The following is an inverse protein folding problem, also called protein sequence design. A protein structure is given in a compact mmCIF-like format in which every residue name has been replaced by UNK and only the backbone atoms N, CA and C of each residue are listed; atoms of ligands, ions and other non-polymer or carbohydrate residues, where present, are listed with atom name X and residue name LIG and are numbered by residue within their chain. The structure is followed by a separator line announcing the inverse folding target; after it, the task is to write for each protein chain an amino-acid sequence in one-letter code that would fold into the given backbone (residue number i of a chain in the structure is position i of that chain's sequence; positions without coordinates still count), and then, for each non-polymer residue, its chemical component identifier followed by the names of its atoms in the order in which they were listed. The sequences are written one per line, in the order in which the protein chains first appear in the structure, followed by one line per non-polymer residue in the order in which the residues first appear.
data_IF_979296597004
#
_entry.id   IF_979296597004
#
_cell.length_a   1.000
_cell.length_b   1.000
_cell.length_c   1.000
_cell.angle_alpha   90.00
_cell.angle_beta   90.00
_cell.angle_gamma   90.00
#
_symmetry.space_group_name_H-M   'P 1'
#
loop_
_entity.id
_entity.type
_entity.pdbx_description
1 polymer ?
#
# COMPACT_ATOMS: atom_id res chain seq x y z
N UNK A 1 -18.50 -0.47 -60.33
CA UNK A 1 -18.39 0.36 -59.34
C UNK A 1 -18.07 -0.30 -58.11
N UNK A 2 -16.58 -0.30 -57.92
CA UNK A 2 -15.62 -1.21 -56.81
C UNK A 2 -16.44 -0.98 -55.20
N UNK A 3 -16.39 -1.96 -54.21
CA UNK A 3 -16.74 -1.92 -52.97
C UNK A 3 -15.32 -2.00 -52.12
N UNK A 4 -15.00 -0.76 -51.31
CA UNK A 4 -13.86 -0.75 -50.88
C UNK A 4 -14.18 -1.99 -49.44
N UNK A 5 -13.74 -3.31 -49.98
CA UNK A 5 -13.95 -4.22 -48.03
C UNK A 5 -12.36 -3.38 -47.97
N UNK A 6 -12.53 -2.65 -46.86
CA UNK A 6 -10.87 -1.96 -46.30
C UNK A 6 -10.71 -3.52 -45.33
N UNK A 7 -9.53 -4.10 -45.63
CA UNK A 7 -8.94 -5.10 -45.32
C UNK A 7 -8.56 -4.80 -44.04
N UNK A 8 -9.33 -5.29 -42.85
CA UNK A 8 -8.58 -5.55 -41.45
C UNK A 8 -6.76 -5.61 -41.81
N UNK A 9 -6.17 -4.79 -40.86
CA UNK A 9 -4.48 -5.55 -41.20
C UNK A 9 -4.37 -6.53 -40.38
N UNK A 10 -3.67 -7.71 -40.59
CA UNK A 10 -3.43 -8.64 -39.90
C UNK A 10 -2.77 -8.27 -38.92
N UNK A 11 -3.56 -9.06 -37.24
CA UNK A 11 -2.89 -8.89 -36.33
C UNK A 11 -1.46 -8.99 -36.00
N UNK A 12 -0.61 -8.65 -35.23
CA UNK A 12 0.91 -8.62 -35.41
C UNK A 12 0.94 -10.20 -34.37
N UNK A 13 1.71 -10.85 -34.72
CA UNK A 13 2.09 -12.15 -34.19
C UNK A 13 3.25 -12.19 -33.36
N UNK A 14 2.78 -11.42 -31.78
CA UNK A 14 4.10 -10.98 -30.80
C UNK A 14 4.40 -12.46 -30.55
N UNK A 15 4.19 -13.56 -30.30
CA UNK A 15 4.87 -14.88 -30.05
C UNK A 15 5.30 -15.60 -31.49
N UNK A 16 5.81 -15.04 -32.09
CA UNK A 16 6.75 -14.82 -33.13
C UNK A 16 8.17 -14.27 -33.53
N UNK A 17 8.32 -13.36 -32.25
CA UNK A 17 9.62 -12.13 -32.35
C UNK A 17 10.46 -13.68 -31.59
N UNK A 18 11.75 -13.57 -31.78
CA UNK A 18 12.69 -13.77 -31.00
C UNK A 18 12.48 -12.97 -29.74
N UNK A 19 13.49 -13.96 -28.39
CA UNK A 19 13.18 -13.80 -27.44
C UNK A 19 13.45 -12.38 -26.72
N UNK A 20 15.04 -12.41 -27.08
CA UNK A 20 15.52 -11.25 -26.83
C UNK A 20 14.25 -9.61 -27.22
N UNK A 21 13.90 -9.78 -28.39
CA UNK A 21 12.53 -8.60 -29.26
C UNK A 21 11.73 -8.49 -28.25
N UNK A 22 11.30 -9.96 -27.56
CA UNK A 22 9.80 -10.22 -27.23
C UNK A 22 10.23 -9.39 -25.60
N UNK A 23 11.29 -9.69 -24.88
CA UNK A 23 11.55 -9.20 -23.49
C UNK A 23 11.55 -7.64 -23.64
N UNK A 24 12.49 -6.97 -24.74
CA UNK A 24 12.60 -5.56 -24.44
C UNK A 24 10.80 -4.73 -24.60
N UNK A 25 10.14 -5.88 -25.55
CA UNK A 25 8.74 -4.97 -25.52
C UNK A 25 8.62 -4.94 -23.95
N UNK A 26 8.00 -6.46 -23.69
CA UNK A 26 7.56 -6.62 -22.12
C UNK A 26 8.17 -5.55 -21.05
N UNK A 27 9.47 -5.07 -21.09
CA UNK A 27 10.30 -4.20 -20.37
C UNK A 27 9.66 -2.73 -20.49
N UNK A 28 8.95 -2.38 -22.12
CA UNK A 28 8.01 -0.93 -22.01
C UNK A 28 6.90 -1.01 -21.35
N UNK A 29 6.20 -2.38 -21.18
CA UNK A 29 4.54 -1.80 -21.08
C UNK A 29 4.31 -1.89 -19.77
N UNK A 30 3.00 -1.82 -19.26
CA UNK A 30 2.63 -1.17 -17.88
C UNK A 30 2.40 -2.85 -17.44
N UNK A 31 2.54 -2.44 -15.90
CA UNK A 31 2.32 -3.89 -15.32
C UNK A 31 0.98 -4.24 -15.48
N UNK A 32 0.02 -3.85 -15.50
CA UNK A 32 -1.46 -3.96 -15.82
C UNK A 32 -1.31 -4.63 -17.42
N UNK A 33 -0.59 -4.52 -18.43
CA UNK A 33 -0.12 -5.08 -19.64
C UNK A 33 0.29 -6.45 -19.28
N UNK A 34 1.38 -6.55 -18.51
CA UNK A 34 1.95 -8.20 -18.23
C UNK A 34 0.78 -8.99 -17.55
N UNK A 35 -0.26 -8.48 -17.07
CA UNK A 35 -0.84 -9.79 -16.37
C UNK A 35 -1.77 -9.73 -17.17
N UNK A 36 -2.86 -8.37 -18.79
CA UNK A 36 -3.32 -9.53 -19.27
C UNK A 36 -2.60 -10.29 -19.93
N UNK A 37 -1.06 -10.04 -20.79
CA UNK A 37 -1.09 -10.78 -21.63
C UNK A 37 -0.54 -12.31 -21.09
N UNK A 38 0.02 -12.57 -19.64
CA UNK A 38 0.00 -13.58 -19.41
C UNK A 38 -1.51 -14.68 -18.71
N UNK A 39 -2.65 -13.32 -18.93
CA UNK A 39 -3.91 -14.29 -19.24
C UNK A 39 -4.02 -14.81 -20.56
N UNK A 40 -3.35 -14.08 -21.77
CA UNK A 40 -3.82 -14.63 -22.79
C UNK A 40 -3.33 -15.53 -23.61
N UNK A 41 -2.10 -15.87 -22.80
CA UNK A 41 -1.01 -17.05 -22.91
C UNK A 41 -0.34 -17.48 -22.14
N UNK A 42 -0.55 -19.31 -21.15
CA UNK A 42 0.33 -19.88 -20.57
C UNK A 42 1.63 -19.64 -21.45
N UNK A 43 2.14 -19.43 -22.39
CA UNK A 43 3.68 -19.80 -22.64
C UNK A 43 4.13 -18.46 -22.24
N UNK A 44 3.80 -17.13 -22.75
CA UNK A 44 3.69 -16.05 -22.13
C UNK A 44 3.41 -15.81 -20.55
N UNK A 45 2.76 -16.11 -19.91
CA UNK A 45 2.46 -16.35 -18.34
C UNK A 45 4.19 -16.94 -18.16
N UNK A 46 4.39 -17.64 -18.41
CA UNK A 46 5.81 -18.54 -17.86
C UNK A 46 7.15 -17.73 -18.10
N UNK A 47 6.88 -17.06 -19.71
CA UNK A 47 7.91 -16.18 -19.74
C UNK A 47 8.21 -14.88 -18.56
N UNK A 48 6.70 -14.39 -18.15
CA UNK A 48 6.70 -13.15 -17.86
C UNK A 48 7.18 -13.86 -15.69
N UNK A 49 7.04 -14.79 -15.51
CA UNK A 49 7.27 -15.71 -14.38
C UNK A 49 8.82 -15.52 -14.40
N UNK A 50 9.60 -16.10 -15.66
CA UNK A 50 11.19 -16.03 -15.90
C UNK A 50 11.44 -14.65 -15.55
N UNK A 51 11.01 -13.24 -16.20
CA UNK A 51 11.41 -12.45 -16.60
C UNK A 51 11.36 -11.52 -15.23
N UNK A 52 10.20 -11.97 -14.40
CA UNK A 52 9.81 -11.18 -13.23
C UNK A 52 9.85 -9.55 -13.44
N UNK A 53 8.92 -9.45 -13.78
CA UNK A 53 8.83 -7.37 -14.24
C UNK A 53 9.02 -6.57 -13.18
N UNK A 54 9.61 -6.16 -12.90
CA UNK A 54 10.15 -5.02 -11.83
C UNK A 54 9.07 -3.94 -11.54
N UNK A 55 8.46 -3.79 -10.02
CA UNK A 55 7.96 -2.81 -9.56
C UNK A 55 8.58 -2.35 -8.55
N UNK A 56 8.35 -1.16 -8.07
CA UNK A 56 8.82 0.08 -7.68
C UNK A 56 7.92 -0.32 -6.04
N UNK A 57 6.66 -0.46 -6.49
CA UNK A 57 5.78 -0.84 -5.15
C UNK A 57 5.01 -1.83 -5.38
N UNK A 58 4.28 -2.93 -4.93
CA UNK A 58 2.93 -3.74 -5.09
C UNK A 58 2.57 -3.72 -3.97
N UNK A 59 1.28 -3.23 -3.72
CA UNK A 59 -0.11 -3.19 -2.77
C UNK A 59 -0.97 -3.68 -3.18
N UNK A 60 -1.22 -4.95 -1.98
CA UNK A 60 -2.79 -6.25 -2.36
C UNK A 60 -3.67 -5.92 -0.91
N UNK A 61 -4.51 -5.71 -1.80
CA UNK A 61 -5.64 -5.57 -0.37
C UNK A 61 -6.50 -6.22 -0.68
N UNK A 62 -6.85 -7.01 -0.14
CA UNK A 62 -8.35 -7.50 0.14
C UNK A 62 -9.29 -6.89 0.93
N UNK A 63 -10.63 -7.20 0.28
CA UNK A 63 -11.90 -6.65 0.17
C UNK A 63 -12.72 -7.28 0.23
N UNK A 64 -14.23 -7.14 0.74
CA UNK A 64 -15.31 -8.00 0.38
C UNK A 64 -14.96 -9.13 -0.41
N UNK A 65 -15.54 -8.22 -1.75
CA UNK A 65 -15.22 -9.75 -2.97
C UNK A 65 -14.70 -9.31 -3.64
N UNK A 66 -13.59 -8.59 -3.45
CA UNK A 66 -11.97 -8.77 -4.36
C UNK A 66 -10.52 -8.70 -3.74
N UNK A 67 -9.83 -8.92 -4.60
CA UNK A 67 -8.57 -8.88 -4.48
C UNK A 67 -8.31 -7.93 -5.45
N UNK A 68 -7.61 -6.98 -4.26
CA UNK A 68 -6.67 -5.78 -5.60
C UNK A 68 -5.34 -5.58 -4.87
N UNK A 69 -4.51 -5.21 -6.62
CA UNK A 69 -3.37 -4.95 -6.85
C UNK A 69 -3.31 -3.54 -7.42
N UNK A 70 -2.23 -3.07 -6.47
CA UNK A 70 -2.22 -1.59 -7.23
C UNK A 70 -0.59 -1.78 -7.51
N UNK A 71 0.20 -1.74 -8.73
CA UNK A 71 0.92 -1.98 -9.38
C UNK A 71 1.83 -0.47 -9.51
N UNK A 72 2.66 0.04 -9.13
CA UNK A 72 3.47 0.96 -9.05
C UNK A 72 4.69 1.09 -9.69
N UNK A 73 4.66 1.90 -10.94
CA UNK A 73 6.34 2.01 -11.53
C UNK A 73 6.73 2.98 -10.82
N UNK A 74 7.63 4.00 -11.66
CA UNK A 74 8.97 4.86 -11.20
C UNK A 74 7.61 6.44 -11.32
N UNK A 75 6.52 6.38 -12.25
CA UNK A 75 5.96 7.43 -12.87
C UNK A 75 4.50 7.14 -13.10
N UNK A 76 4.39 6.19 -12.45
CA UNK A 76 2.75 5.64 -13.11
C UNK A 76 2.35 4.04 -12.16
N UNK A 77 1.12 4.28 -11.76
CA UNK A 77 0.31 3.19 -11.43
C UNK A 77 -0.95 2.61 -11.92
N UNK A 78 -1.06 1.03 -12.02
CA UNK A 78 -2.05 0.62 -13.06
C UNK A 78 -2.92 -0.22 -11.50
N UNK A 79 -3.81 -0.76 -11.58
CA UNK A 79 -4.45 -1.38 -10.71
C UNK A 79 -5.31 -2.81 -11.28
N UNK A 80 -5.02 -3.97 -10.73
CA UNK A 80 -6.03 -5.08 -11.03
C UNK A 80 -7.11 -5.39 -9.49
N UNK A 81 -8.32 -5.63 -10.02
CA UNK A 81 -8.79 -6.10 -9.30
C UNK A 81 -10.04 -7.65 -9.55
N UNK A 82 -9.28 -8.15 -8.98
CA UNK A 82 -10.45 -9.74 -9.66
C UNK A 82 -11.38 -9.56 -8.29
N UNK A 83 -12.92 -9.55 -8.79
CA UNK A 83 -13.93 -10.04 -8.00
C UNK A 83 -14.12 -11.14 -7.82
N UNK A 84 -14.88 -10.96 -6.48
CA UNK A 84 -15.54 -12.59 -6.03
C UNK A 84 -16.68 -12.90 -7.17
N UNK A 85 -16.80 -14.22 -7.75
CA UNK A 85 -17.99 -14.75 -8.20
C UNK A 85 -19.32 -15.35 -7.27
N UNK A 86 -20.48 -14.29 -6.90
CA UNK A 86 -21.53 -14.61 -6.06
C UNK A 86 -22.28 -15.77 -6.58
N UNK A 87 -22.11 -16.55 -7.51
CA UNK A 87 -22.00 -17.81 -7.85
C UNK A 87 -21.56 -18.61 -7.10
N UNK A 88 -21.52 -19.81 -6.18
CA UNK A 88 -20.84 -20.83 -6.24
C UNK A 88 -20.79 -21.68 -7.59
N UNK A 89 -19.16 -21.58 -8.38
CA UNK A 89 -19.02 -22.72 -9.16
C UNK A 89 -18.61 -23.70 -8.36
N UNK A 90 -17.67 -24.69 -9.16
CA UNK A 90 -17.18 -25.64 -8.98
C UNK A 90 -15.71 -25.44 -8.65
N UNK A 91 -15.21 -25.58 -7.47
CA UNK A 91 -13.86 -25.35 -6.55
C UNK A 91 -12.85 -25.46 -7.30
N UNK A 92 -12.56 -25.52 -8.59
CA UNK A 92 -11.53 -25.04 -9.84
C UNK A 92 -10.38 -24.54 -9.37
N UNK A 93 -9.51 -25.33 -8.55
CA UNK A 93 -8.23 -24.88 -8.50
C UNK A 93 -7.90 -23.46 -9.56
N UNK A 94 -7.28 -22.47 -9.26
CA UNK A 94 -6.44 -21.82 -10.49
C UNK A 94 -5.30 -21.79 -10.31
N UNK A 95 -4.40 -22.32 -11.04
CA UNK A 95 -3.02 -23.29 -11.31
C UNK A 95 -2.56 -22.13 -12.61
N UNK A 96 -3.24 -21.12 -13.79
CA UNK A 96 -2.49 -20.68 -14.80
C UNK A 96 -3.20 -19.55 -14.81
N UNK A 97 -3.05 -18.34 -15.40
CA UNK A 97 -3.14 -16.90 -15.47
C UNK A 97 -3.84 -17.13 -16.56
N UNK A 98 -3.90 -18.24 -17.79
CA UNK A 98 -4.65 -18.38 -18.98
C UNK A 98 -6.50 -18.73 -18.32
N UNK A 99 -6.37 -18.98 -17.77
CA UNK A 99 -8.00 -20.00 -16.89
C UNK A 99 -8.59 -18.37 -16.84
N UNK A 100 -8.35 -17.40 -16.43
CA UNK A 100 -8.75 -15.73 -16.11
C UNK A 100 -9.35 -15.41 -17.75
N UNK A 101 -8.66 -15.81 -18.87
CA UNK A 101 -8.42 -14.95 -19.94
C UNK A 101 -10.36 -14.57 -20.92
N UNK A 102 -10.94 -15.56 -20.37
CA UNK A 102 -12.10 -15.13 -20.87
C UNK A 102 -13.31 -14.78 -19.61
N UNK A 103 -12.64 -14.09 -18.40
CA UNK A 103 -13.00 -13.06 -17.46
C UNK A 103 -12.76 -11.59 -17.43
N UNK A 104 -12.37 -11.96 -18.40
CA UNK A 104 -12.01 -10.00 -18.26
C UNK A 104 -13.38 -9.34 -18.69
N UNK A 105 -13.53 -8.41 -17.74
CA UNK A 105 -14.67 -7.80 -17.56
C UNK A 105 -14.27 -6.51 -18.27
N UNK A 106 -13.98 -5.50 -17.54
CA UNK A 106 -13.49 -4.12 -19.05
C UNK A 106 -11.98 -3.33 -18.04
N UNK A 107 -11.32 -2.70 -18.74
CA UNK A 107 -10.42 -1.76 -17.74
C UNK A 107 -10.92 0.08 -18.55
N UNK A 108 -10.77 0.61 -17.12
CA UNK A 108 -11.09 1.78 -17.12
C UNK A 108 -10.38 2.69 -16.30
N UNK A 109 -9.06 3.78 -16.98
CA UNK A 109 -8.95 4.43 -15.91
C UNK A 109 -7.46 3.68 -15.85
N UNK A 110 -6.99 2.15 -16.43
CA UNK A 110 -5.68 1.64 -15.75
C UNK A 110 -6.37 1.01 -14.43
N UNK A 111 -7.36 0.83 -14.57
CA UNK A 111 -8.04 -0.64 -13.27
C UNK A 111 -8.54 -1.35 -14.45
N UNK A 112 -8.28 -2.89 -14.35
CA UNK A 112 -8.04 -3.86 -14.79
C UNK A 112 -9.17 -4.37 -13.75
N UNK A 113 -10.52 -4.73 -14.16
CA UNK A 113 -11.39 -5.53 -13.64
C UNK A 113 -11.38 -6.63 -14.39
N UNK A 114 -11.46 -8.16 -13.61
CA UNK A 114 -11.46 -9.59 -14.24
C UNK A 114 -12.16 -10.09 -12.66
N UNK A 115 -13.22 -10.74 -13.39
CA UNK A 115 -14.41 -12.19 -13.04
C UNK A 115 -13.59 -12.99 -11.87
N UNK A 116 -12.61 -13.16 -10.46
CA UNK A 116 -12.01 -13.75 -10.05
C UNK A 116 -12.84 -15.08 -9.81
N UNK A 117 -12.54 -15.75 -8.64
CA UNK A 117 -13.32 -17.23 -8.14
C UNK A 117 -14.03 -16.92 -6.88
N UNK A 118 -14.26 -17.81 -6.08
CA UNK A 118 -14.84 -17.56 -4.55
C UNK A 118 -13.25 -16.99 -3.57
N UNK A 119 -13.80 -17.01 -2.39
CA UNK A 119 -12.60 -16.50 -1.81
C UNK A 119 -11.60 -17.48 -1.26
N UNK A 120 -11.71 -18.91 -1.47
CA UNK A 120 -11.05 -20.01 -0.83
C UNK A 120 -10.03 -20.22 -1.43
N UNK A 121 -10.00 -19.40 -3.05
CA UNK A 121 -8.40 -19.67 -3.70
C UNK A 121 -8.16 -18.44 -3.81
N UNK A 122 -8.19 -17.19 -3.40
CA UNK A 122 -7.78 -15.73 -3.35
C UNK A 122 -6.17 -15.88 -3.32
N UNK A 123 -5.21 -16.88 -2.16
CA UNK A 123 -4.31 -17.19 -2.40
C UNK A 123 -3.33 -17.70 -3.41
N UNK A 124 -4.58 -18.45 -4.15
CA UNK A 124 -4.14 -19.26 -5.26
C UNK A 124 -3.64 -18.04 -6.70
N UNK A 125 -4.23 -17.23 -6.32
CA UNK A 125 -4.88 -15.73 -7.42
C UNK A 125 -3.48 -15.08 -6.83
N UNK A 126 -3.50 -15.00 -5.55
CA UNK A 126 -2.18 -13.89 -5.31
C UNK A 126 -0.87 -14.62 -5.78
N UNK A 127 -0.43 -16.04 -5.57
CA UNK A 127 0.75 -16.79 -5.58
C UNK A 127 1.05 -16.38 -7.30
N UNK A 128 -0.31 -16.58 -8.20
CA UNK A 128 -0.47 -16.52 -9.56
C UNK A 128 0.44 -15.15 -9.84
N UNK A 129 -0.30 -13.85 -9.45
CA UNK A 129 -0.11 -12.83 -9.44
C UNK A 129 1.59 -12.16 -9.33
N UNK A 130 1.07 -12.13 -8.03
CA UNK A 130 3.20 -12.47 -7.51
C UNK A 130 3.94 -13.35 -8.29
N UNK A 131 3.80 -14.10 -8.91
CA UNK A 131 4.89 -15.02 -9.75
C UNK A 131 5.25 -14.38 -10.70
N UNK A 132 4.54 -13.12 -11.43
CA UNK A 132 5.14 -12.61 -12.87
C UNK A 132 6.09 -11.26 -12.13
N UNK A 133 5.95 -10.94 -11.23
CA UNK A 133 6.49 -9.84 -10.53
C UNK A 133 8.00 -9.66 -9.74
N UNK A 134 8.81 -8.79 -9.73
CA UNK A 134 9.83 -8.68 -8.56
C UNK A 134 9.61 -7.08 -8.05
N UNK A 135 8.52 -6.96 -7.23
CA UNK A 135 8.55 -5.76 -6.67
C UNK A 135 9.74 -5.33 -5.20
N UNK A 136 10.15 -4.19 -5.59
CA UNK A 136 10.65 -3.40 -4.39
C UNK A 136 10.90 -3.37 -3.11
N UNK A 137 9.69 -3.17 -3.09
CA UNK A 137 8.40 -3.03 -1.93
C UNK A 137 6.96 -3.69 -1.83
N UNK A 138 6.80 -4.32 -1.04
CA UNK A 138 5.02 -5.02 -0.52
C UNK A 138 4.58 -4.36 0.56
N UNK A 139 3.48 -3.65 -0.21
CA UNK A 139 2.33 -3.21 0.89
C UNK A 139 0.84 -4.24 1.20
N UNK A 140 0.94 -4.82 2.70
CA UNK A 140 -0.35 -5.71 2.47
C UNK A 140 -1.51 -4.74 3.43
N UNK A 141 -2.56 -4.86 2.93
CA UNK A 141 -3.56 -3.59 2.88
C UNK A 141 -4.73 -4.43 3.83
N UNK A 142 -4.93 -4.08 4.86
CA UNK A 142 -6.40 -5.05 5.65
C UNK A 142 -7.10 -4.35 6.14
N UNK A 143 -8.25 -4.31 5.18
CA UNK A 143 -9.78 -4.00 5.59
C UNK A 143 -10.44 -4.58 6.61
N UNK A 144 -10.41 -3.95 8.31
CA UNK A 144 -10.99 -4.41 9.14
C UNK A 144 -12.28 -4.55 9.31
N UNK A 145 -13.06 -3.53 8.78
CA UNK A 145 -14.44 -3.03 8.35
C UNK A 145 -14.60 -4.29 8.06
N UNK A 146 -14.22 -5.21 7.15
CA UNK A 146 -15.35 -5.98 6.16
C UNK A 146 -14.44 -7.46 6.21
N UNK A 147 -13.26 -7.79 6.88
CA UNK A 147 -12.57 -8.86 6.96
C UNK A 147 -13.30 -9.68 8.61
N UNK A 148 -13.49 -10.50 8.72
CA UNK A 148 -13.77 -11.48 9.70
C UNK A 148 -12.66 -11.54 10.32
N UNK A 149 -12.78 -11.69 11.71
CA UNK A 149 -11.02 -12.32 12.64
C UNK A 149 -10.24 -12.90 12.06
N UNK A 150 -10.61 -14.38 11.70
CA UNK A 150 -10.24 -15.29 11.38
C UNK A 150 -9.65 -15.07 9.97
N UNK A 151 -10.29 -14.05 8.98
CA UNK A 151 -9.76 -14.02 7.85
C UNK A 151 -8.39 -12.76 7.46
N UNK A 152 -9.06 -11.93 8.64
CA UNK A 152 -7.65 -11.31 8.76
C UNK A 152 -6.54 -11.55 8.84
N UNK A 153 -6.45 -12.54 10.09
CA UNK A 153 -5.26 -13.27 11.05
C UNK A 153 -4.56 -14.18 9.71
N UNK A 154 -5.14 -14.96 9.06
CA UNK A 154 -4.71 -15.72 8.00
C UNK A 154 -4.43 -15.01 7.29
N UNK A 155 -4.70 -13.76 6.74
CA UNK A 155 -3.96 -12.70 5.49
C UNK A 155 -3.27 -11.82 6.01
N UNK A 156 -2.95 -11.52 7.73
CA UNK A 156 -1.94 -10.71 8.25
C UNK A 156 -0.71 -12.21 7.67
N UNK A 157 -0.75 -13.13 8.47
CA UNK A 157 0.13 -14.51 8.83
C UNK A 157 0.74 -14.19 6.96
N UNK A 158 -0.09 -14.89 6.37
CA UNK A 158 0.65 -14.61 4.87
C UNK A 158 1.52 -13.75 4.84
N UNK A 159 1.04 -12.54 4.74
CA UNK A 159 2.05 -10.98 4.31
C UNK A 159 2.77 -11.34 5.13
N UNK A 160 2.91 -11.51 6.48
CA UNK A 160 4.19 -11.55 7.37
C UNK A 160 4.82 -12.76 6.94
N UNK A 161 4.75 -13.74 6.77
CA UNK A 161 5.58 -15.02 5.95
C UNK A 161 6.17 -14.49 4.58
N UNK A 162 6.38 -13.13 4.26
CA UNK A 162 6.77 -13.06 3.03
C UNK A 162 7.73 -12.06 3.23
N UNK A 163 8.70 -11.54 2.42
CA UNK A 163 9.39 -10.00 2.55
C UNK A 163 8.51 -8.65 2.53
N UNK A 164 7.14 -8.64 3.19
CA UNK A 164 5.97 -7.74 3.33
C UNK A 164 7.13 -6.17 4.17
N UNK A 165 7.21 -4.90 3.45
CA UNK A 165 7.65 -4.20 3.88
C UNK A 165 6.56 -3.12 5.43
N UNK A 166 5.28 -3.17 4.79
CA UNK A 166 4.71 -2.52 5.31
C UNK A 166 2.80 -3.18 5.50
N UNK A 167 2.58 -3.48 6.55
CA UNK A 167 1.44 -3.51 6.95
C UNK A 167 0.46 -2.59 7.29
N UNK A 168 -0.71 -2.11 6.59
CA UNK A 168 -1.56 -1.31 6.59
C UNK A 168 -2.75 -1.43 6.94
N UNK A 169 -3.08 -0.90 7.70
CA UNK A 169 -4.76 -1.42 8.89
C UNK A 169 -5.77 -0.66 8.51
N UNK A 170 -6.83 -0.39 7.50
CA UNK A 170 -7.69 0.67 6.94
C UNK A 170 -8.79 0.36 7.44
N UNK A 171 -10.02 1.22 7.33
CA UNK A 171 -11.32 1.85 7.45
C UNK A 171 -12.10 1.12 8.71
N UNK A 172 -13.39 1.20 9.45
CA UNK A 172 -13.78 0.57 10.22
C UNK A 172 -13.20 1.35 11.71
N UNK A 173 -13.81 0.50 12.58
CA UNK A 173 -13.48 0.65 14.12
C UNK A 173 -13.13 -0.48 14.80
N UNK A 174 -11.82 -0.24 14.90
CA UNK A 174 -11.19 -1.53 16.31
C UNK A 174 -11.04 -1.09 17.61
N UNK A 175 -11.41 -2.44 18.43
CA UNK A 175 -11.79 -2.42 19.35
C UNK A 175 -10.47 -2.81 19.90
N UNK A 176 -10.02 -2.35 21.08
CA UNK A 176 -8.82 -2.42 21.88
C UNK A 176 -8.20 -3.90 21.75
N UNK A 177 -8.83 -4.85 22.09
CA UNK A 177 -8.90 -6.30 21.92
C UNK A 177 -8.08 -6.42 20.51
N UNK A 178 -8.63 -5.95 19.65
CA UNK A 178 -8.49 -6.16 17.85
C UNK A 178 -7.34 -5.67 17.27
N UNK A 179 -7.08 -4.79 18.05
CA UNK A 179 -6.00 -3.82 17.73
C UNK A 179 -4.48 -4.26 18.18
N UNK A 180 -4.58 -4.73 19.42
CA UNK A 180 -3.69 -5.45 20.53
C UNK A 180 -3.41 -6.62 19.84
N UNK A 181 -4.13 -7.49 19.05
CA UNK A 181 -3.93 -8.69 18.56
C UNK A 181 -2.80 -8.50 17.33
N UNK A 182 -3.46 -7.77 16.42
CA UNK A 182 -2.77 -7.03 15.05
C UNK A 182 -1.53 -6.44 15.43
N UNK A 183 -1.10 -5.76 16.73
CA UNK A 183 -0.22 -5.25 17.11
C UNK A 183 1.03 -6.38 17.56
N UNK A 184 0.22 -7.11 18.60
CA UNK A 184 1.52 -8.10 18.82
C UNK A 184 1.99 -9.04 17.83
N UNK A 185 1.20 -9.12 16.63
CA UNK A 185 1.74 -9.78 15.59
C UNK A 185 2.92 -9.15 14.84
N UNK A 186 2.35 -8.12 14.19
CA UNK A 186 3.19 -7.15 13.26
C UNK A 186 4.81 -6.86 13.79
N UNK A 187 6.00 -7.04 13.00
CA UNK A 187 7.22 -6.74 14.06
C UNK A 187 7.25 -5.07 13.72
N UNK A 188 7.88 -4.99 14.93
CA UNK A 188 8.22 -3.53 14.89
C UNK A 188 9.30 -3.11 13.59
N UNK A 189 10.08 -3.88 12.91
CA UNK A 189 10.69 -3.87 11.69
C UNK A 189 9.99 -3.73 10.64
N UNK A 190 8.97 -3.26 10.68
CA UNK A 190 7.95 -3.53 9.73
C UNK A 190 7.33 -1.83 9.48
N UNK A 191 7.17 -1.29 8.53
CA UNK A 191 5.78 0.08 8.52
C UNK A 191 5.09 -0.27 8.64
N UNK A 192 3.90 0.45 9.67
CA UNK A 192 2.89 0.14 10.12
C UNK A 192 2.15 1.26 9.38
N UNK A 193 0.78 1.66 8.93
CA UNK A 193 -0.51 2.04 8.66
C UNK A 193 -1.74 1.71 9.31
N UNK A 194 -2.10 2.62 10.24
CA UNK A 194 -3.06 2.63 10.45
C UNK A 194 -3.93 4.22 10.28
N UNK A 195 -5.02 3.79 9.14
CA UNK A 195 -5.92 4.77 8.70
C UNK A 195 -7.83 4.77 9.17
N UNK A 196 -7.55 3.49 9.79
CA UNK A 196 -8.77 2.80 10.65
C UNK A 196 -8.76 3.89 12.54
N UNK A 197 -9.94 3.91 13.06
CA UNK A 197 -10.14 4.65 14.21
C UNK A 197 -9.70 3.78 15.08
N UNK A 198 -8.69 4.44 15.70
CA UNK A 198 -8.04 4.03 16.99
C UNK A 198 -9.06 4.48 18.16
N UNK A 199 -8.87 4.01 19.49
CA UNK A 199 -9.74 3.70 20.80
C UNK A 199 -8.63 4.85 21.38
N UNK A 200 -9.28 5.83 22.45
CA UNK A 200 -8.91 7.43 22.50
C UNK A 200 -8.05 6.71 23.83
N UNK A 201 -8.11 5.55 24.69
CA UNK A 201 -7.71 4.82 25.87
C UNK A 201 -6.69 3.49 25.58
N UNK A 202 -6.77 3.44 23.88
CA UNK A 202 -5.61 2.89 23.56
C UNK A 202 -4.32 2.24 23.85
N UNK A 203 -3.94 1.65 24.70
CA UNK A 203 -2.50 1.92 25.45
C UNK A 203 -2.01 0.20 24.36
N UNK A 204 -0.56 0.27 24.02
CA UNK A 204 0.15 -0.84 23.51
C UNK A 204 1.28 -0.72 23.42
N UNK A 205 2.34 -1.33 23.84
CA UNK A 205 4.05 -1.10 23.77
C UNK A 205 4.51 -0.70 22.66
N UNK A 206 3.81 -1.49 21.97
CA UNK A 206 4.49 -0.71 20.35
C UNK A 206 4.00 0.19 19.73
N UNK A 207 3.18 0.79 20.25
CA UNK A 207 2.50 2.17 19.07
C UNK A 207 3.37 2.81 18.76
N UNK A 208 4.61 3.15 19.08
CA UNK A 208 5.38 4.90 18.56
C UNK A 208 6.97 3.74 18.46
N UNK A 209 6.95 1.89 18.45
CA UNK A 209 8.19 1.54 18.01
C UNK A 209 8.31 1.29 16.78
N UNK A 210 7.44 0.94 15.39
CA UNK A 210 7.43 0.37 14.47
C UNK A 210 8.54 1.63 13.90
N UNK A 211 9.26 0.44 13.02
CA UNK A 211 10.56 1.61 11.92
C UNK A 211 9.84 2.73 11.33
N UNK A 212 8.91 2.59 10.75
CA UNK A 212 7.76 4.24 9.91
C UNK A 212 6.07 3.69 10.58
N UNK A 213 5.79 5.09 10.61
CA UNK A 213 4.24 4.92 11.86
C UNK A 213 3.31 6.01 10.44
N UNK A 214 2.27 5.60 10.70
CA UNK A 214 1.28 6.65 9.99
C UNK A 214 -0.07 6.17 10.48
N UNK A 215 -0.19 7.38 11.36
CA UNK A 215 -2.02 7.14 11.89
C UNK A 215 -2.54 8.38 11.14
N UNK A 216 -3.76 8.21 10.53
CA UNK A 216 -4.92 8.57 10.04
C UNK A 216 -5.35 9.78 11.30
N UNK A 217 -6.10 8.75 12.25
CA UNK A 217 -7.06 9.29 12.87
C UNK A 217 -5.94 9.47 14.53
N UNK A 218 -5.12 10.67 14.29
CA UNK A 218 -4.22 10.69 15.95
C UNK A 218 -4.53 11.41 16.91
N UNK A 219 -5.93 11.87 17.03
CA UNK A 219 -6.50 12.49 17.88
C UNK A 219 -6.42 12.25 19.36
N UNK A 220 -5.78 10.74 19.25
CA UNK A 220 -5.78 9.84 20.25
C UNK A 220 -4.34 9.83 20.98
N UNK A 221 -3.34 10.58 20.44
CA UNK A 221 -1.81 10.40 20.24
C UNK A 221 -1.58 12.16 21.01
N UNK A 222 -0.72 11.72 22.35
CA UNK A 222 -0.94 12.45 23.48
C UNK A 222 0.75 13.15 23.13
N UNK A 223 1.01 14.35 24.00
CA UNK A 223 2.44 15.06 24.00
C UNK A 223 3.41 13.64 24.72
N UNK A 224 3.25 12.80 25.49
CA UNK A 224 3.62 11.66 25.84
C UNK A 224 4.42 11.11 25.26
N UNK A 225 3.38 10.78 24.55
CA UNK A 225 3.45 9.89 22.99
C UNK A 225 4.72 10.60 22.14
N UNK A 226 4.21 11.23 21.50
CA UNK A 226 5.74 11.94 20.90
C UNK A 226 7.08 12.00 21.75
N UNK A 227 7.15 12.33 22.71
CA UNK A 227 8.48 12.76 23.62
C UNK A 227 8.82 11.34 23.45
N UNK A 228 8.28 10.13 23.64
CA UNK A 228 8.32 8.98 23.91
C UNK A 228 8.73 7.68 22.35
N UNK A 229 8.80 8.81 21.49
CA UNK A 229 9.41 8.03 20.19
C UNK A 229 10.71 8.42 20.07
N UNK A 230 11.40 6.83 19.54
CA UNK A 230 12.79 6.60 19.68
C UNK A 230 13.19 5.65 18.95
N UNK A 231 14.23 6.12 17.44
CA UNK A 231 14.33 5.19 16.41
C UNK A 231 13.78 4.73 15.39
N UNK A 232 13.14 5.93 15.54
CA UNK A 232 11.94 5.74 14.00
C UNK A 232 12.60 6.55 13.18
N UNK A 233 12.32 6.07 11.43
CA UNK A 233 12.92 6.69 10.39
C UNK A 233 11.98 7.96 9.72
N UNK A 234 10.37 7.54 10.15
CA UNK A 234 9.69 8.56 10.03
C UNK A 234 8.32 8.56 10.77
N UNK A 235 7.47 9.51 11.29
CA UNK A 235 6.21 9.70 12.04
C UNK A 235 5.49 10.54 11.13
N UNK A 236 4.33 10.22 10.96
CA UNK A 236 3.34 11.07 10.44
C UNK A 236 2.01 10.72 10.98
N UNK A 237 1.32 11.83 11.45
CA UNK A 237 0.12 12.07 12.10
C UNK A 237 -0.73 13.24 11.13
N UNK A 238 -1.69 12.47 10.63
CA UNK A 238 -2.59 13.41 9.92
C UNK A 238 -3.61 14.32 10.80
N UNK A 239 -4.79 13.45 11.31
CA UNK A 239 -5.71 14.52 12.38
C UNK A 239 -5.20 14.48 14.02
N UNK A 240 -4.40 15.46 14.18
CA UNK A 240 -3.91 15.61 15.82
C UNK A 240 -5.17 16.02 16.78
N UNK A 241 -4.81 16.02 18.00
CA UNK A 241 -5.77 17.45 19.19
C UNK A 241 -4.26 19.01 19.00
N UNK A 242 -3.41 18.33 18.48
CA UNK A 242 -2.02 19.42 18.91
C UNK A 242 -2.53 20.73 18.43
N UNK A 243 -1.98 21.97 19.08
CA UNK A 243 -2.00 23.14 18.78
C UNK A 243 -0.19 23.64 18.83
N UNK A 244 -0.13 24.90 18.69
CA UNK A 244 1.27 25.93 18.48
C UNK A 244 1.97 25.56 19.92
N UNK A 245 1.13 25.14 21.29
CA UNK A 245 1.77 25.62 22.11
C UNK A 245 2.35 24.06 22.46
N UNK A 246 1.75 23.14 22.29
CA UNK A 246 1.81 22.01 22.16
C UNK A 246 3.06 21.62 21.12
N UNK A 247 2.61 22.10 20.73
CA UNK A 247 4.04 21.82 19.23
C UNK A 247 5.49 22.29 19.84
N UNK A 248 5.39 23.65 20.60
CA UNK A 248 6.41 24.40 20.68
C UNK A 248 7.11 23.58 22.16
N UNK A 249 6.32 23.45 22.88
CA UNK A 249 6.76 22.13 23.79
C UNK A 249 7.50 21.07 23.32
N UNK A 250 7.31 20.35 22.55
CA UNK A 250 7.53 19.38 21.86
C UNK A 250 8.74 19.17 21.12
N UNK A 251 8.82 20.93 20.27
CA UNK A 251 10.04 21.10 19.83
C UNK A 251 11.27 21.24 20.93
N UNK A 252 10.83 22.46 21.61
CA UNK A 252 12.05 22.04 22.88
C UNK A 252 12.54 21.08 23.39
N UNK A 253 11.48 19.69 23.88
CA UNK A 253 12.04 18.78 24.11
C UNK A 253 12.81 18.28 23.20
N UNK A 254 12.47 18.15 21.77
CA UNK A 254 13.28 17.40 20.62
C UNK A 254 14.71 18.03 20.74
N UNK A 255 14.97 19.37 20.80
CA UNK A 255 16.17 19.79 20.37
C UNK A 255 17.25 19.76 21.85
N UNK A 256 16.37 19.70 23.13
CA UNK A 256 17.23 19.63 24.21
C UNK A 256 17.48 17.71 24.42
N UNK A 257 16.95 16.76 23.33
CA UNK A 257 16.83 15.23 23.70
C UNK A 257 17.98 14.89 23.04
N UNK A 258 19.42 14.27 23.75
CA UNK A 258 20.64 13.52 23.47
C UNK A 258 20.06 12.26 22.62
N UNK A 259 18.81 11.30 22.84
CA UNK A 259 18.67 10.47 22.03
C UNK A 259 18.62 10.59 20.76
N UNK A 260 18.64 9.86 19.96
CA UNK A 260 17.69 9.71 18.56
C UNK A 260 16.42 9.62 18.83
N UNK A 261 15.33 10.34 18.01
CA UNK A 261 14.09 9.96 18.42
C UNK A 261 13.44 9.92 17.05
N UNK A 262 12.80 10.86 15.92
CA UNK A 262 12.91 10.06 14.73
C UNK A 262 13.84 11.02 13.42
N UNK A 263 14.14 10.51 12.45
CA UNK A 263 14.90 11.03 11.47
C UNK A 263 13.41 12.39 10.53
N UNK A 264 12.20 11.40 11.11
CA UNK A 264 11.35 12.47 10.23
C UNK A 264 9.78 12.78 10.91
N UNK A 265 9.26 13.74 11.31
CA UNK A 265 8.00 14.10 12.11
C UNK A 265 7.14 14.72 10.81
N UNK A 266 5.65 14.53 10.35
CA UNK A 266 4.84 15.31 10.01
C UNK A 266 3.60 14.87 10.08
N UNK A 267 2.96 16.22 10.54
CA UNK A 267 1.92 16.49 11.44
C UNK A 267 0.40 17.42 10.49
N UNK A 268 -0.11 17.43 10.73
CA UNK A 268 -1.53 18.30 10.80
C UNK A 268 -1.54 18.72 12.48
N UNK A 269 -1.54 19.90 12.74
CA UNK A 269 -2.28 20.54 13.83
C UNK A 269 -3.98 20.04 13.91
N UNK A 270 -4.48 20.34 15.04
CA UNK A 270 -5.82 20.64 15.29
C UNK A 270 -6.38 20.91 14.19
N UNK A 271 -7.68 20.59 13.81
CA UNK A 271 -8.39 21.10 12.53
C UNK A 271 -8.65 22.63 13.23
N UNK A 272 -9.20 23.45 12.19
CA UNK A 272 -9.18 24.48 12.74
C UNK A 272 -8.36 25.47 13.46
N UNK A 273 -7.22 24.97 13.75
CA UNK A 273 -5.91 26.09 14.24
C UNK A 273 -5.58 26.74 13.37
N UNK A 274 -5.18 28.10 13.89
CA UNK A 274 -4.06 28.70 12.76
C UNK A 274 -2.22 28.42 13.61
N UNK A 275 -1.40 28.40 12.85
CA UNK A 275 -0.27 27.91 13.03
C UNK A 275 -0.01 29.41 13.65
N UNK A 276 0.06 29.41 14.92
CA UNK A 276 1.13 30.87 15.02
C UNK A 276 2.35 30.73 15.46
N UNK A 277 3.49 31.14 14.62
CA UNK A 277 4.85 31.09 14.38
C UNK A 277 5.37 31.71 15.83
N UNK A 278 4.63 32.36 16.25
CA UNK A 278 5.45 33.01 17.29
C UNK A 278 5.61 32.41 18.63
N UNK A 279 4.25 31.54 18.83
CA UNK A 279 3.82 30.65 19.72
C UNK A 279 5.32 29.36 19.52
N UNK A 280 5.04 28.90 17.95
CA UNK A 280 5.45 27.76 18.05
C UNK A 280 7.51 28.01 18.15
N UNK A 281 8.01 28.95 17.77
CA UNK A 281 9.50 29.13 17.76
C UNK A 281 9.55 30.04 19.05
N UNK A 282 8.65 30.13 20.47
CA UNK A 282 9.13 30.87 21.46
C UNK A 282 10.48 29.97 22.14
N UNK A 283 11.38 30.54 22.47
CA UNK A 283 12.27 29.89 23.70
C UNK A 283 13.13 29.19 22.68
N UNK A 284 13.08 29.24 21.54
CA UNK A 284 14.02 28.67 20.52
C UNK A 284 14.90 29.53 19.65
N UNK A 285 16.03 29.22 19.16
CA UNK A 285 17.26 29.71 18.31
C UNK A 285 16.55 29.43 17.42
N UNK A 286 16.22 30.20 15.61
CA UNK A 286 15.45 30.01 14.84
C UNK A 286 16.36 30.66 13.70
N UNK A 287 16.45 29.85 12.54
CA UNK A 287 17.45 30.20 11.56
C UNK A 287 16.07 30.01 10.62
N UNK A 288 15.40 31.66 10.06
CA UNK A 288 14.48 31.56 8.97
C UNK A 288 15.16 31.33 7.36
N UNK A 289 14.48 30.18 6.88
CA UNK A 289 14.87 30.33 4.93
C UNK A 289 13.66 30.61 4.17
N UNK A 290 13.15 31.19 3.09
CA UNK A 290 12.12 30.89 2.08
C UNK A 290 12.82 30.56 0.61
N UNK A 291 12.36 29.34 0.72
CA UNK A 291 12.71 28.13 -0.64
C UNK A 291 12.14 28.00 -1.54
N UNK A 292 11.80 28.26 -2.58
CA UNK A 292 10.15 27.59 -3.48
C UNK A 292 9.17 28.66 -3.30
N UNK A 293 8.89 29.21 -2.21
CA UNK A 293 7.90 29.40 -1.26
C UNK A 293 7.65 29.05 -0.52
N UNK A 294 8.16 27.72 -0.05
CA UNK A 294 8.22 27.64 1.63
C UNK A 294 8.54 28.31 2.46
N UNK A 295 8.33 28.11 3.15
CA UNK A 295 9.31 28.94 4.71
C UNK A 295 9.72 27.49 5.55
N UNK A 296 11.19 27.61 5.51
CA UNK A 296 11.90 26.80 6.29
C UNK A 296 12.44 27.45 8.04
N UNK A 297 12.58 26.32 8.74
CA UNK A 297 13.23 26.94 9.59
C UNK A 297 13.57 25.80 10.16
N UNK A 298 15.54 25.90 10.90
CA UNK A 298 16.11 25.59 11.33
C UNK A 298 16.22 25.43 12.67
N UNK A 299 16.33 24.75 13.96
CA UNK A 299 16.27 24.81 15.15
C UNK A 299 17.94 24.01 16.08
#
# INVERSE_FOLDING_TARGET
MDNPEASTPLPFQLLKLPAVALNQLVRMMHGSEIIKLAMCSHRLELSMRSWKYKLKKLEVSLRHESLLFVLTEANNSSRIAFRDRDLKPHLEPVTKMSQLCDRFEEEVNKNVRVQGFSREIMFDLYNLVMSLYEPATIRWVLDVNVLSRETLLRYLDKGLSENCSEISIERGDLSIERLTELMDRIPVTKKLKVTSRIPADFKHPNTFKYRAIWYGMAQWVTLDHLKSIRNADSVVLESTNFDSKDMNEFLRYWVDCDEEMMKRLKLRIREGALIDKNILTDQLLVLEATEEGSQHYYL
#
